data_IF_452641915604
#
_entry.id   IF_452641915604
#
_cell.length_a   1.000
_cell.length_b   1.000
_cell.length_c   1.000
_cell.angle_alpha   90.00
_cell.angle_beta   90.00
_cell.angle_gamma   90.00
#
_symmetry.space_group_name_H-M   'P 1'
#
loop_
_entity.id
_entity.type
_entity.pdbx_description
1 polymer ?
#
# COMPACT_ATOMS: atom_id res chain seq x y z
N UNK A 1 -30.84 47.81 -52.74
CA UNK A 1 -31.00 46.79 -52.04
C UNK A 1 -30.33 45.67 -52.83
N UNK A 2 -28.79 45.41 -51.94
CA UNK A 2 -28.03 44.44 -52.31
C UNK A 2 -26.81 44.13 -51.24
N UNK A 3 -26.51 44.93 -50.57
CA UNK A 3 -25.49 44.71 -49.86
C UNK A 3 -25.61 44.26 -48.40
N UNK A 4 -26.23 44.71 -47.65
CA UNK A 4 -26.82 44.45 -46.66
C UNK A 4 -26.73 42.89 -45.80
N UNK A 5 -27.10 41.84 -46.64
CA UNK A 5 -27.44 40.74 -46.39
C UNK A 5 -25.69 39.82 -46.53
N UNK A 6 -24.60 39.91 -47.33
CA UNK A 6 -23.31 39.76 -47.20
C UNK A 6 -22.48 39.79 -46.44
N UNK A 7 -22.66 40.85 -45.97
CA UNK A 7 -21.81 40.83 -44.50
C UNK A 7 -22.59 40.30 -43.79
N UNK A 8 -23.38 40.10 -43.10
CA UNK A 8 -24.46 38.99 -42.33
C UNK A 8 -24.12 38.03 -42.70
N UNK A 9 -23.77 36.98 -43.52
CA UNK A 9 -23.11 36.08 -44.04
C UNK A 9 -21.47 35.48 -43.88
N UNK A 10 -20.72 36.76 -43.81
CA UNK A 10 -19.53 36.94 -43.50
C UNK A 10 -19.36 36.50 -41.84
N UNK A 11 -20.29 37.34 -41.34
CA UNK A 11 -19.91 37.69 -39.51
C UNK A 11 -20.30 36.29 -38.84
N UNK A 12 -21.62 35.59 -39.36
CA UNK A 12 -21.80 33.99 -39.11
C UNK A 12 -21.08 33.17 -39.45
N UNK A 13 -19.96 33.20 -40.61
CA UNK A 13 -19.55 32.40 -40.83
C UNK A 13 -17.72 32.55 -39.86
N UNK A 14 -17.74 33.76 -39.67
CA UNK A 14 -16.68 34.14 -38.54
C UNK A 14 -16.60 33.40 -37.37
N UNK A 15 -17.84 33.76 -36.72
CA UNK A 15 -18.05 33.40 -35.62
C UNK A 15 -18.02 31.95 -35.47
N UNK A 16 -18.59 31.00 -36.06
CA UNK A 16 -18.66 29.63 -36.08
C UNK A 16 -17.23 29.06 -35.89
N UNK A 17 -16.68 29.70 -36.92
CA UNK A 17 -15.02 28.93 -36.90
C UNK A 17 -14.46 29.75 -36.00
N UNK A 18 -14.68 30.51 -35.02
CA UNK A 18 -14.38 30.75 -33.45
C UNK A 18 -14.75 29.77 -32.84
N UNK A 19 -15.84 29.43 -32.71
CA UNK A 19 -16.29 29.01 -32.28
C UNK A 19 -15.82 27.16 -31.64
N UNK A 20 -15.62 26.93 -32.94
CA UNK A 20 -14.90 25.40 -32.92
C UNK A 20 -13.40 25.03 -32.41
N UNK A 21 -12.71 26.35 -32.40
CA UNK A 21 -11.67 26.40 -31.09
C UNK A 21 -11.62 26.35 -30.04
N UNK A 22 -12.83 26.18 -29.58
CA UNK A 22 -13.12 26.13 -27.99
C UNK A 22 -13.79 24.91 -27.63
N UNK A 23 -13.84 24.09 -28.15
CA UNK A 23 -13.77 22.62 -27.89
C UNK A 23 -12.17 22.03 -27.41
N UNK A 24 -11.69 22.26 -26.61
CA UNK A 24 -10.64 22.14 -26.14
C UNK A 24 -10.32 20.42 -26.23
N UNK A 25 -9.33 20.09 -26.98
CA UNK A 25 -8.84 19.04 -27.31
C UNK A 25 -8.69 18.00 -25.99
N UNK A 26 -9.09 17.03 -25.87
CA UNK A 26 -8.67 16.28 -24.42
C UNK A 26 -6.95 16.12 -24.07
N UNK A 27 -6.61 16.94 -23.27
CA UNK A 27 -5.64 16.93 -23.13
C UNK A 27 -4.77 15.56 -22.49
N UNK A 28 -4.16 14.64 -23.50
CA UNK A 28 -3.64 13.40 -23.13
C UNK A 28 -2.20 13.76 -22.17
N UNK A 29 -2.49 13.48 -21.01
CA UNK A 29 -2.11 14.13 -20.17
C UNK A 29 -0.70 12.50 -19.94
N UNK A 30 0.89 12.92 -19.72
CA UNK A 30 1.88 11.65 -19.75
C UNK A 30 1.10 11.10 -18.65
N UNK A 31 0.47 9.63 -19.24
CA UNK A 31 0.32 8.54 -17.64
C UNK A 31 1.38 8.58 -16.65
N UNK A 32 1.29 8.24 -15.03
CA UNK A 32 2.47 7.91 -14.58
C UNK A 32 2.43 6.74 -14.51
N UNK A 33 3.68 6.09 -13.96
CA UNK A 33 4.25 4.49 -14.48
C UNK A 33 3.48 3.80 -13.46
N UNK A 34 3.25 2.33 -14.05
CA UNK A 34 2.54 1.72 -12.70
C UNK A 34 3.37 0.64 -12.47
N UNK A 35 3.38 0.63 -11.06
CA UNK A 35 4.26 -0.51 -10.30
C UNK A 35 3.44 -1.35 -9.68
N UNK A 36 3.87 -2.80 -9.48
CA UNK A 36 3.17 -3.91 -9.05
C UNK A 36 3.49 -4.56 -8.10
N UNK A 37 3.90 -5.29 -7.39
CA UNK A 37 4.47 -6.58 -6.22
C UNK A 37 5.97 -6.60 -6.69
N UNK A 38 5.78 -6.82 -7.80
CA UNK A 38 7.43 -7.45 -7.94
C UNK A 38 8.05 -6.18 -8.41
N UNK A 39 7.80 -5.06 -9.34
CA UNK A 39 8.58 -4.23 -9.82
C UNK A 39 9.01 -3.12 -8.58
N UNK A 40 8.10 -2.99 -7.52
CA UNK A 40 8.13 -2.15 -6.27
C UNK A 40 9.29 -2.20 -5.60
N UNK A 41 9.78 -2.93 -5.48
CA UNK A 41 11.58 -3.32 -4.99
C UNK A 41 12.44 -2.34 -5.80
N UNK A 42 12.64 -2.60 -6.86
CA UNK A 42 13.50 -2.27 -7.88
C UNK A 42 12.72 -0.68 -8.24
N UNK A 43 11.93 -0.03 -8.38
CA UNK A 43 11.75 1.23 -7.96
C UNK A 43 11.89 1.84 -6.97
N UNK A 44 11.84 1.23 -5.60
CA UNK A 44 12.16 1.99 -4.67
C UNK A 44 13.85 1.87 -4.05
N UNK A 45 14.63 1.15 -4.89
CA UNK A 45 15.79 0.60 -5.06
C UNK A 45 16.75 1.86 -5.52
N UNK A 46 15.72 2.16 -7.13
CA UNK A 46 16.45 3.43 -8.36
C UNK A 46 16.34 4.45 -7.99
N UNK A 47 14.64 4.69 -7.19
CA UNK A 47 14.71 6.16 -6.99
C UNK A 47 14.91 6.55 -5.92
N UNK A 48 15.56 7.91 -5.96
CA UNK A 48 15.80 8.64 -4.26
C UNK A 48 14.42 9.62 -4.05
N UNK A 49 13.71 9.96 -5.02
CA UNK A 49 12.53 10.42 -5.06
C UNK A 49 11.02 9.78 -5.44
N UNK A 50 9.88 9.13 -4.81
CA UNK A 50 9.35 8.06 -5.46
C UNK A 50 7.93 9.05 -4.57
N UNK A 51 6.83 9.37 -5.65
CA UNK A 51 5.66 9.52 -4.93
C UNK A 51 4.52 8.26 -5.58
N UNK A 52 4.26 7.59 -4.64
CA UNK A 52 3.34 6.02 -5.02
C UNK A 52 2.03 6.81 -4.18
N UNK A 53 0.86 6.55 -5.86
CA UNK A 53 -0.96 6.05 -5.25
C UNK A 53 -0.92 4.85 -5.18
N UNK A 54 -1.63 4.16 -4.06
CA UNK A 54 -2.40 3.09 -4.07
C UNK A 54 -3.66 3.35 -4.63
N UNK A 55 -4.23 3.13 -5.80
CA UNK A 55 -5.49 3.15 -5.85
C UNK A 55 -6.08 1.78 -6.26
N UNK A 56 -7.55 2.26 -6.64
CA UNK A 56 -8.70 0.75 -7.07
C UNK A 56 -8.85 0.72 -7.83
N UNK A 57 -9.31 0.22 -8.83
CA UNK A 57 -10.00 0.10 -10.21
C UNK A 57 -11.46 0.26 -9.67
N UNK A 58 -12.26 0.24 -8.75
CA UNK A 58 -13.73 1.02 -8.78
C UNK A 58 -14.36 1.80 -7.56
N UNK A 59 -13.36 2.76 -7.70
CA UNK A 59 -13.04 3.48 -6.43
C UNK A 59 -13.58 4.95 -7.06
N UNK A 60 -14.42 5.59 -6.92
CA UNK A 60 -14.90 6.80 -7.17
C UNK A 60 -14.14 7.88 -6.89
N UNK A 61 -13.47 7.72 -5.72
CA UNK A 61 -12.89 9.04 -5.15
C UNK A 61 -11.36 8.61 -5.56
N UNK A 62 -10.69 7.35 -6.23
CA UNK A 62 -9.94 7.53 -6.77
C UNK A 62 -9.48 7.94 -8.22
N UNK A 63 -10.92 7.78 -8.76
CA UNK A 63 -11.07 8.62 -10.36
C UNK A 63 -10.94 10.02 -10.47
N UNK A 64 -12.26 10.71 -9.01
CA UNK A 64 -11.60 12.36 -9.25
C UNK A 64 -10.20 12.93 -9.07
N UNK A 65 -9.12 12.03 -8.06
CA UNK A 65 -8.38 12.60 -8.26
C UNK A 65 -7.26 11.63 -9.06
N UNK A 66 -7.27 10.83 -10.16
CA UNK A 66 -6.98 10.81 -11.23
C UNK A 66 -6.25 11.75 -12.23
N UNK A 67 -7.13 12.59 -12.69
CA UNK A 67 -6.51 13.68 -13.58
C UNK A 67 -5.82 15.04 -12.85
N UNK A 68 -5.85 14.80 -11.38
CA UNK A 68 -5.10 15.88 -10.70
C UNK A 68 -3.31 15.19 -10.37
N UNK A 69 -3.65 13.74 -10.16
CA UNK A 69 -2.35 13.12 -10.49
C UNK A 69 -1.86 12.90 -11.31
N UNK A 70 -2.10 12.80 -12.76
CA UNK A 70 -1.77 13.04 -14.08
C UNK A 70 -0.82 14.18 -14.32
N UNK A 71 -1.64 15.37 -13.64
CA UNK A 71 -0.94 16.52 -13.89
C UNK A 71 -0.18 16.65 -13.30
N UNK A 72 0.49 16.30 -12.25
CA UNK A 72 1.67 16.09 -11.42
C UNK A 72 2.52 15.56 -12.43
N UNK A 73 2.12 14.27 -12.92
CA UNK A 73 3.65 13.80 -14.02
C UNK A 73 4.40 14.64 -14.85
N UNK A 74 3.14 15.79 -15.27
CA UNK A 74 3.98 16.53 -16.21
C UNK A 74 4.46 17.78 -15.95
N UNK A 75 4.54 17.73 -14.11
CA UNK A 75 4.55 18.99 -13.45
C UNK A 75 6.37 19.27 -14.03
N UNK A 76 6.97 20.29 -14.48
CA UNK A 76 8.17 19.80 -14.72
C UNK A 76 9.27 20.40 -13.32
N UNK A 77 8.76 21.08 -12.33
CA UNK A 77 9.25 21.17 -10.78
C UNK A 77 9.38 19.97 -10.43
N UNK A 78 8.51 18.96 -10.59
CA UNK A 78 8.85 17.65 -9.85
C UNK A 78 9.93 16.86 -10.69
N UNK A 79 9.53 16.76 -11.96
CA UNK A 79 10.67 16.38 -12.83
C UNK A 79 12.50 17.24 -12.35
N UNK A 80 12.33 18.23 -12.53
CA UNK A 80 13.78 18.73 -12.00
C UNK A 80 14.07 18.52 -10.61
N UNK A 81 13.40 17.95 -10.08
CA UNK A 81 13.83 17.38 -8.43
C UNK A 81 13.86 15.90 -8.60
N UNK A 82 13.86 14.97 -10.37
CA UNK A 82 14.07 13.38 -9.80
C UNK A 82 13.21 12.83 -9.09
N UNK A 83 11.88 13.49 -9.47
CA UNK A 83 10.49 12.91 -8.49
C UNK A 83 9.94 12.12 -9.93
N UNK A 84 9.88 10.37 -9.17
CA UNK A 84 9.40 9.34 -9.93
C UNK A 84 7.57 9.51 -9.37
N UNK A 85 7.13 9.59 -10.62
CA UNK A 85 5.86 9.30 -10.04
C UNK A 85 5.17 7.68 -10.46
N UNK A 86 4.91 7.08 -9.47
CA UNK A 86 4.35 5.77 -9.36
C UNK A 86 2.57 5.42 -8.82
N UNK A 87 1.85 4.64 -9.68
CA UNK A 87 0.49 4.21 -9.06
C UNK A 87 0.82 2.82 -9.31
N UNK A 88 -0.47 1.92 -7.85
CA UNK A 88 -0.19 0.34 -7.57
C UNK A 88 -1.60 0.46 -7.62
N UNK A 89 -2.40 -0.46 -7.99
CA UNK A 89 -3.61 -1.07 -8.13
C UNK A 89 -3.69 -2.35 -7.22
N UNK A 90 -4.45 -1.81 -5.93
CA UNK A 90 -4.12 -2.82 -5.17
C UNK A 90 -5.20 -3.68 -5.29
N UNK A 91 -6.44 -3.98 -5.60
CA UNK A 91 -6.87 -5.41 -5.88
C UNK A 91 -6.06 -6.49 -6.37
N UNK A 92 -5.44 -5.92 -7.79
CA UNK A 92 -4.09 -7.14 -8.22
C UNK A 92 -3.36 -7.03 -7.53
N UNK A 93 -2.75 -5.75 -6.42
CA UNK A 93 -1.32 -6.42 -5.87
C UNK A 93 -1.31 -6.16 -4.54
N UNK A 94 -2.31 -7.29 -3.44
CA UNK A 94 -2.29 -7.20 -2.01
C UNK A 94 -1.01 -7.34 -1.49
N UNK A 95 -0.50 -7.53 -1.91
CA UNK A 95 1.23 -7.84 -1.08
C UNK A 95 1.57 -6.20 -0.43
N UNK A 96 1.60 -4.94 -1.27
CA UNK A 96 2.10 -4.12 -1.05
C UNK A 96 0.88 -3.32 -0.64
N UNK A 97 -0.31 -3.39 -0.39
CA UNK A 97 -1.11 -3.02 0.64
C UNK A 97 -1.11 -3.23 2.74
N UNK A 98 -0.98 -4.59 2.32
CA UNK A 98 -0.16 -5.38 3.56
C UNK A 98 0.85 -4.60 4.06
N UNK A 99 2.12 -4.36 3.01
CA UNK A 99 3.32 -4.22 3.91
C UNK A 99 3.26 -3.04 4.21
N UNK A 100 2.45 -1.78 2.91
CA UNK A 100 2.63 -0.71 3.69
C UNK A 100 1.17 -0.34 4.74
N UNK A 101 0.70 -1.31 5.01
CA UNK A 101 -0.65 -0.73 6.10
C UNK A 101 -1.94 0.08 5.35
N UNK A 102 -2.15 0.12 4.42
CA UNK A 102 -3.26 0.85 3.44
C UNK A 102 -4.44 0.56 3.92
N UNK A 103 -5.17 0.64 4.94
CA UNK A 103 -6.63 0.54 4.94
C UNK A 103 -7.50 1.56 4.18
N UNK A 104 -7.13 2.29 3.42
CA UNK A 104 -8.38 3.23 2.51
C UNK A 104 -7.36 3.57 1.31
N UNK A 105 -8.48 4.03 0.38
CA UNK A 105 -8.18 4.50 -1.08
C UNK A 105 -8.93 6.30 -1.48
N UNK A 106 -8.08 7.13 -1.83
CA UNK A 106 -6.85 6.54 -3.01
C UNK A 106 -5.47 7.54 -1.60
N UNK A 107 -4.76 6.57 -1.28
CA UNK A 107 -3.87 7.06 -0.24
C UNK A 107 -2.23 7.16 -0.38
N UNK A 108 -1.91 7.91 -0.77
CA UNK A 108 -0.29 8.84 -1.11
C UNK A 108 0.68 8.52 -0.16
N UNK A 109 1.70 8.15 -0.69
CA UNK A 109 3.02 7.90 0.30
C UNK A 109 4.03 8.69 -0.76
N UNK A 110 4.81 9.39 -0.12
CA UNK A 110 5.98 9.87 -0.59
C UNK A 110 7.08 8.77 -0.25
N UNK A 111 8.09 8.68 -0.93
CA UNK A 111 9.41 8.20 -0.21
C UNK A 111 10.61 9.47 -0.67
N UNK A 112 11.25 9.29 0.23
CA UNK A 112 12.59 10.33 0.09
C UNK A 112 13.72 9.86 0.73
N UNK A 113 14.82 9.25 -0.09
CA UNK A 113 16.00 8.89 0.83
C UNK A 113 15.97 7.86 1.83
N UNK A 114 15.45 6.75 1.94
CA UNK A 114 14.54 5.30 2.24
C UNK A 114 13.64 5.34 3.54
N UNK A 115 13.21 6.64 3.64
CA UNK A 115 12.25 7.06 4.38
C UNK A 115 10.69 7.15 3.58
N UNK A 116 9.71 6.69 4.52
CA UNK A 116 8.16 7.11 4.22
C UNK A 116 7.34 8.22 4.46
N UNK A 117 6.89 9.21 4.12
CA UNK A 117 5.76 10.39 4.73
C UNK A 117 4.12 10.11 3.78
N UNK A 118 3.66 9.54 4.44
CA UNK A 118 2.12 9.53 4.31
C UNK A 118 1.54 10.92 4.24
N UNK A 119 0.68 11.35 2.73
CA UNK A 119 0.00 12.40 2.65
C UNK A 119 -1.31 12.29 3.53
N UNK A 120 -1.93 12.85 4.40
CA UNK A 120 -2.65 13.33 4.91
C UNK A 120 -3.64 14.08 4.18
N UNK A 121 -2.94 15.09 3.43
CA UNK A 121 -3.95 16.82 2.85
C UNK A 121 -5.01 16.41 1.77
N UNK A 122 -5.45 17.43 0.83
CA UNK A 122 -6.34 17.82 0.40
C UNK A 122 -6.00 17.17 -1.16
N UNK A 123 -6.42 16.30 -1.46
CA UNK A 123 -6.53 15.48 -3.11
C UNK A 123 -6.24 16.38 -3.79
N UNK A 124 -5.70 17.39 -3.97
CA UNK A 124 -5.76 18.47 -4.92
C UNK A 124 -4.64 18.47 -5.96
N UNK A 125 -4.04 19.17 -6.74
CA UNK A 125 -2.78 19.33 -8.00
C UNK A 125 -1.71 19.98 -6.75
N UNK A 126 -2.21 21.23 -6.63
CA UNK A 126 -1.51 22.49 -5.68
C UNK A 126 -0.91 21.55 -4.18
N UNK A 127 -1.66 21.13 -3.11
CA UNK A 127 -1.58 20.60 -2.08
C UNK A 127 -0.29 19.65 -2.27
N UNK A 128 -0.67 18.45 -3.32
CA UNK A 128 0.37 17.68 -3.19
C UNK A 128 1.55 17.88 -3.84
N UNK A 129 1.60 18.91 -5.05
CA UNK A 129 2.83 19.41 -5.37
C UNK A 129 3.52 20.16 -4.27
N UNK A 130 3.10 20.84 -3.65
CA UNK A 130 3.82 21.52 -2.37
C UNK A 130 4.20 20.43 -1.34
N UNK A 131 3.90 19.64 -1.29
CA UNK A 131 3.85 18.40 0.07
C UNK A 131 5.41 17.48 -0.38
N UNK A 132 5.69 17.10 -2.17
CA UNK A 132 6.45 16.60 -2.54
C UNK A 132 8.00 17.59 -2.62
N UNK A 133 7.31 18.77 -3.20
CA UNK A 133 8.86 19.88 -2.60
C UNK A 133 9.37 19.96 -1.63
N UNK A 134 8.94 19.85 -0.47
CA UNK A 134 9.58 20.76 1.03
C UNK A 134 8.64 20.21 1.85
N UNK A 135 6.70 20.03 1.22
CA UNK A 135 6.09 20.17 2.45
C UNK A 135 5.96 18.72 3.72
N UNK A 136 7.08 17.55 3.21
CA UNK A 136 6.90 16.82 3.83
C UNK A 136 7.87 16.75 4.90
N UNK A 137 8.95 17.65 4.70
CA UNK A 137 9.49 17.89 6.63
C UNK A 137 8.87 17.73 7.42
N UNK A 138 7.66 18.90 7.38
CA UNK A 138 7.13 19.19 8.32
C UNK A 138 5.79 17.48 9.00
N UNK A 139 6.10 16.54 8.19
CA UNK A 139 6.10 15.25 8.74
C UNK A 139 6.53 14.40 10.01
N UNK A 140 7.51 15.07 9.93
CA UNK A 140 8.68 14.78 11.55
C UNK A 140 9.67 13.95 10.36
N UNK A 141 10.32 12.67 11.05
CA UNK A 141 11.40 11.85 10.62
C UNK A 141 11.21 11.10 9.52
N UNK A 142 9.87 11.15 8.83
CA UNK A 142 9.66 9.84 8.31
C UNK A 142 9.43 8.94 8.50
N UNK A 143 8.67 7.18 8.60
CA UNK A 143 8.61 6.09 8.88
C UNK A 143 9.71 5.64 8.38
N UNK A 144 9.93 4.16 8.51
CA UNK A 144 11.21 3.49 7.74
C UNK A 144 10.16 2.91 6.94
N UNK A 145 10.63 2.40 5.48
CA UNK A 145 10.28 1.28 4.33
C UNK A 145 10.28 -0.45 5.41
N UNK A 146 8.80 -0.27 5.24
CA UNK A 146 8.62 -1.65 5.63
C UNK A 146 9.09 -2.86 4.68
N UNK A 147 10.07 -3.94 5.74
CA UNK A 147 10.86 -4.90 4.59
C UNK A 147 9.83 -5.89 4.27
N UNK A 148 9.90 -6.26 2.80
CA UNK A 148 8.86 -7.21 1.89
C UNK A 148 8.47 -8.38 2.95
N UNK A 149 6.99 -8.59 3.05
CA UNK A 149 6.39 -9.71 3.67
C UNK A 149 7.54 -10.96 3.10
N UNK A 150 8.13 -11.33 4.16
CA UNK A 150 8.24 -12.35 3.76
C UNK A 150 7.87 -13.43 4.35
N UNK A 151 7.75 -14.95 3.79
CA UNK A 151 6.80 -15.88 4.91
C UNK A 151 7.44 -16.01 6.21
N UNK A 152 8.86 -16.25 6.70
CA UNK A 152 9.00 -15.49 8.16
C UNK A 152 8.84 -14.62 8.91
N UNK A 153 8.88 -13.46 7.76
CA UNK A 153 8.26 -12.26 8.94
C UNK A 153 6.51 -11.74 8.77
N UNK A 154 5.99 -12.25 8.13
CA UNK A 154 4.50 -12.82 8.44
C UNK A 154 4.24 -13.46 9.81
N UNK A 155 4.97 -14.73 9.97
CA UNK A 155 4.83 -15.26 11.62
C UNK A 155 5.87 -14.31 12.18
N UNK A 156 6.32 -13.47 12.75
CA UNK A 156 7.07 -12.53 12.99
C UNK A 156 5.90 -11.64 13.58
N UNK A 157 5.43 -11.32 12.59
CA UNK A 157 4.08 -9.96 12.46
C UNK A 157 3.17 -10.68 13.09
N UNK A 158 2.63 -12.02 12.70
CA UNK A 158 1.81 -12.64 13.64
C UNK A 158 2.13 -12.63 14.57
N UNK A 159 3.24 -12.90 15.42
CA UNK A 159 4.16 -13.32 16.57
C UNK A 159 4.03 -12.26 17.65
N UNK A 160 4.23 -10.94 17.05
CA UNK A 160 4.55 -8.98 17.29
C UNK A 160 3.10 -9.21 18.02
N UNK A 161 2.05 -9.11 17.04
CA UNK A 161 0.77 -8.87 17.35
C UNK A 161 0.09 -9.92 18.29
N UNK A 162 0.27 -11.07 18.02
CA UNK A 162 -0.02 -11.83 19.41
C UNK A 162 1.08 -12.02 21.21
N UNK A 163 2.32 -11.16 20.69
CA UNK A 163 2.63 -11.01 21.92
C UNK A 163 2.46 -9.37 22.12
N UNK A 164 2.09 -8.36 21.67
CA UNK A 164 1.52 -7.43 22.21
C UNK A 164 -0.17 -7.75 23.00
N UNK A 165 -1.05 -8.35 22.42
CA UNK A 165 -2.19 -8.73 22.86
C UNK A 165 -1.71 -9.62 24.46
N UNK A 166 -0.76 -10.50 24.61
CA UNK A 166 0.06 -11.18 25.73
C UNK A 166 0.58 -10.06 26.50
N UNK A 167 1.48 -9.43 26.19
CA UNK A 167 1.88 -8.52 27.05
C UNK A 167 1.02 -7.14 27.62
N UNK A 168 -0.33 -7.12 27.00
CA UNK A 168 -1.39 -6.05 27.83
C UNK A 168 -2.04 -7.16 28.72
N UNK A 169 -2.17 -8.28 28.32
CA UNK A 169 -2.82 -9.53 28.94
C UNK A 169 -1.79 -9.25 30.75
N UNK A 170 -0.93 -9.34 30.46
CA UNK A 170 0.39 -9.51 31.21
C UNK A 170 0.35 -8.09 32.57
N UNK A 171 0.05 -7.31 31.41
CA UNK A 171 0.39 -5.76 32.28
C UNK A 171 -1.20 -5.72 33.22
N UNK A 172 -2.43 -6.38 32.97
CA UNK A 172 -3.24 -6.19 33.79
C UNK A 172 -4.34 -5.38 33.63
N UNK A 173 -4.46 -5.50 31.94
CA UNK A 173 -5.39 -4.63 31.47
C UNK A 173 -6.45 -5.26 30.66
N UNK A 174 -5.95 -6.57 30.19
CA UNK A 174 -6.92 -8.23 30.30
C UNK A 174 -7.31 -8.29 31.64
N UNK A 175 -9.33 -8.34 31.41
CA UNK A 175 -10.24 -8.68 32.66
C UNK A 175 -9.86 -10.29 33.12
N UNK A 176 -10.49 -10.71 33.92
CA UNK A 176 -9.91 -12.25 34.16
C UNK A 176 -10.19 -13.04 33.37
N UNK A 177 -11.04 -12.99 32.47
CA UNK A 177 -10.94 -14.11 31.36
C UNK A 177 -10.20 -14.22 30.81
N UNK A 178 -9.01 -13.29 30.33
CA UNK A 178 -7.43 -13.29 29.46
C UNK A 178 -6.78 -14.04 30.47
N UNK A 179 -6.22 -13.79 31.79
CA UNK A 179 -5.47 -14.46 32.29
C UNK A 179 -6.00 -16.31 32.58
N UNK A 180 -7.52 -16.37 32.73
CA UNK A 180 -7.83 -17.66 32.36
C UNK A 180 -7.68 -18.24 31.22
N UNK A 181 -7.57 -17.69 30.08
CA UNK A 181 -7.17 -18.34 28.22
C UNK A 181 -5.90 -18.37 28.50
N UNK A 182 -4.79 -17.86 28.93
CA UNK A 182 -3.46 -18.08 28.96
C UNK A 182 -3.48 -19.20 29.67
N UNK A 183 -4.15 -19.63 30.65
CA UNK A 183 -3.68 -20.28 32.00
C UNK A 183 -4.56 -21.85 31.14
N UNK A 184 -5.05 -21.66 30.97
CA UNK A 184 -5.91 -22.63 30.25
C UNK A 184 -5.13 -23.55 28.58
N UNK A 185 -4.64 -22.32 27.72
CA UNK A 185 -3.86 -22.65 26.95
C UNK A 185 -2.57 -23.43 27.36
N UNK A 186 -1.60 -22.95 28.13
CA UNK A 186 -0.60 -23.28 28.74
C UNK A 186 -0.35 -24.62 29.55
N UNK A 187 -1.71 -24.76 30.20
CA UNK A 187 -2.31 -26.13 30.89
C UNK A 187 -2.24 -27.39 29.95
N UNK A 188 -3.13 -27.33 28.37
CA UNK A 188 -3.32 -27.62 27.35
C UNK A 188 -2.40 -28.40 26.24
N UNK A 189 -1.33 -27.61 26.33
CA UNK A 189 -0.49 -27.55 25.58
C UNK A 189 0.81 -28.44 26.19
N UNK A 190 0.60 -28.30 27.77
CA UNK A 190 1.38 -29.06 28.55
C UNK A 190 0.78 -30.33 28.71
N UNK A 191 -0.21 -30.93 29.17
CA UNK A 191 -1.06 -32.09 28.40
C UNK A 191 -0.68 -32.55 27.26
N UNK A 192 -0.73 -31.81 26.30
CA UNK A 192 -0.45 -32.65 24.53
C UNK A 192 0.73 -32.77 24.54
N UNK A 193 2.04 -32.13 25.00
CA UNK A 193 3.40 -32.61 25.08
C UNK A 193 3.85 -33.70 25.82
N UNK A 194 2.65 -33.87 27.28
CA UNK A 194 3.02 -35.04 27.95
C UNK A 194 2.35 -36.12 27.45
N UNK A 195 1.59 -36.22 26.65
CA UNK A 195 0.77 -36.61 26.40
C UNK A 195 1.77 -37.33 25.15
N UNK A 196 2.15 -36.54 24.34
CA UNK A 196 3.13 -37.00 23.34
C UNK A 196 4.40 -37.69 23.55
N UNK A 197 5.03 -37.39 24.62
CA UNK A 197 6.06 -38.19 25.18
C UNK A 197 5.59 -39.42 25.85
N UNK A 198 4.56 -39.41 26.79
CA UNK A 198 4.39 -40.55 26.98
C UNK A 198 4.16 -42.01 25.69
N UNK A 199 3.31 -41.59 24.70
CA UNK A 199 2.95 -42.18 23.65
C UNK A 199 4.57 -42.61 22.79
N UNK A 200 5.22 -41.69 22.97
CA UNK A 200 6.83 -41.94 22.12
C UNK A 200 7.19 -43.12 23.32
N UNK A 201 7.56 -42.86 24.23
CA UNK A 201 7.78 -44.07 25.15
C UNK A 201 7.13 -45.18 25.20
N UNK A 202 6.02 -44.98 24.99
CA UNK A 202 5.34 -46.29 25.22
C UNK A 202 5.48 -47.35 23.82
N UNK A 203 5.77 -46.23 22.78
CA UNK A 203 5.97 -46.67 20.78
C UNK A 203 7.39 -47.17 21.05
N UNK A 204 8.06 -46.75 21.47
CA UNK A 204 9.77 -47.35 21.43
C UNK A 204 9.93 -48.37 21.97
N UNK A 205 9.39 -48.42 23.37
CA UNK A 205 9.16 -49.68 24.32
C UNK A 205 8.86 -51.20 23.80
N UNK A 206 7.60 -50.73 22.79
CA UNK A 206 7.05 -51.73 21.83
C UNK A 206 8.04 -52.45 20.71
N UNK A 207 8.60 -51.36 20.37
CA UNK A 207 9.78 -51.12 19.00
C UNK A 207 10.40 -52.19 19.46
N UNK A 208 11.30 -52.35 20.45
CA UNK A 208 12.65 -53.42 20.83
C UNK A 208 11.61 -54.54 21.00
N UNK A 209 10.52 -55.21 21.36
CA UNK A 209 10.39 -56.43 21.62
C UNK A 209 9.92 -56.80 20.61
N UNK A 210 9.77 -55.85 19.36
CA UNK A 210 9.10 -56.43 17.78
C UNK A 210 10.96 -57.18 17.37
N UNK A 211 11.89 -56.68 17.42
CA UNK A 211 13.09 -56.88 16.88
C UNK A 211 13.68 -58.54 17.75
N UNK A 212 13.47 -58.45 19.11
CA UNK A 212 14.20 -60.12 19.75
C UNK A 212 13.37 -60.56 19.08
N UNK A 213 11.82 -60.75 18.93
CA UNK A 213 11.52 -61.85 18.23
C UNK A 213 11.59 -62.59 16.83
N UNK A 214 12.12 -62.08 16.16
CA UNK A 214 13.16 -61.63 14.77
C UNK A 214 14.35 -62.47 14.74
N UNK A 215 14.87 -62.51 15.81
CA UNK A 215 16.15 -62.99 15.75
C UNK A 215 16.45 -64.56 16.16
N UNK A 216 15.40 -65.46 16.50
CA UNK A 216 15.26 -66.65 16.84
C UNK A 216 14.62 -67.61 15.58
#
# INVERSE_FOLDING_TARGET
>A
MASGNVARLICASLACLLLSLINGAPVAYAAPVTVTDSTLDEVLESSTNLLLLFKANKCPHCQRMAPDYEKLSEDDDLKGNDVTLATIDVPSNRGSSIRFGIRGFPTLIYFHNGRIYRYSGKRQFTPIKSFVMKGYENYGDGEEVPPKPTFLSQFVLIGKAVWAELYDAAQGKAGMVGYAMIVLMGILVGLLGMLVVFLITILTGRYDDVDKVKGD
#
